data_IF_208283298792
#
_entry.id   IF_208283298792
#
_cell.length_a   1.000
_cell.length_b   1.000
_cell.length_c   1.000
_cell.angle_alpha   90.00
_cell.angle_beta   90.00
_cell.angle_gamma   90.00
#
_symmetry.space_group_name_H-M   'P 1'
#
loop_
_entity.id
_entity.type
_entity.pdbx_description
1 polymer ?
#
# COMPACT_ATOMS: atom_id res chain seq x y z
N UNK A 1 -5.27 16.16 -14.79
CA UNK A 1 -4.99 14.63 -13.99
C UNK A 1 -3.68 14.06 -14.74
N UNK A 2 -2.90 13.75 -13.40
CA UNK A 2 -1.61 13.14 -13.09
C UNK A 2 -1.71 12.05 -13.74
N UNK A 3 -2.65 11.18 -13.28
CA UNK A 3 -2.75 9.60 -13.79
C UNK A 3 -3.43 9.55 -14.81
N UNK A 4 -3.86 10.32 -15.91
CA UNK A 4 -4.76 9.96 -16.84
C UNK A 4 -4.22 9.05 -17.82
N UNK A 5 -5.25 7.85 -17.60
CA UNK A 5 -4.78 6.83 -18.64
C UNK A 5 -3.95 5.56 -17.90
N UNK A 6 -3.43 6.20 -16.77
CA UNK A 6 -2.72 4.94 -16.01
C UNK A 6 -3.96 4.04 -15.63
N UNK A 7 -3.43 2.65 -15.75
CA UNK A 7 -4.66 1.14 -15.40
C UNK A 7 -3.49 1.02 -13.93
N UNK A 8 -4.44 0.77 -12.42
CA UNK A 8 -3.75 0.84 -11.81
C UNK A 8 -4.56 -0.35 -10.49
N UNK A 9 -4.00 -1.47 -9.91
CA UNK A 9 -4.22 -2.54 -9.10
C UNK A 9 -3.68 -2.50 -7.82
N UNK A 10 -4.56 -2.20 -6.82
CA UNK A 10 -4.35 -1.04 -5.21
C UNK A 10 -4.89 -2.77 -4.86
N UNK A 11 -3.87 -3.07 -3.57
CA UNK A 11 -4.33 -3.88 -2.60
C UNK A 11 -4.83 -3.18 -1.12
N UNK A 12 -5.22 -4.29 -0.14
CA UNK A 12 -5.90 -3.46 0.41
C UNK A 12 -7.08 -2.09 0.41
N UNK A 13 -7.81 -2.11 -0.34
CA UNK A 13 -8.43 -0.94 -1.12
C UNK A 13 -9.88 -0.59 -0.48
N UNK A 14 -10.43 -1.78 0.19
CA UNK A 14 -11.74 -1.85 0.68
C UNK A 14 -11.32 -0.48 2.02
N UNK A 15 -10.87 0.06 2.02
CA UNK A 15 -10.74 0.79 3.91
C UNK A 15 -9.56 1.31 3.97
N UNK A 16 -9.73 2.65 4.41
CA UNK A 16 -8.29 3.05 4.89
C UNK A 16 -7.75 3.76 4.46
N UNK A 17 -6.47 3.85 4.06
CA UNK A 17 -5.03 4.61 3.25
C UNK A 17 -5.52 4.11 1.86
N UNK A 18 -5.55 2.54 1.68
CA UNK A 18 -5.68 1.81 0.72
C UNK A 18 -7.33 2.32 -0.32
N UNK A 19 -7.98 2.60 0.52
CA UNK A 19 -9.21 3.02 -0.34
C UNK A 19 -9.05 4.47 -0.62
N UNK A 20 -8.36 5.63 0.40
CA UNK A 20 -7.87 6.71 0.08
C UNK A 20 -6.72 6.57 -1.50
N UNK A 21 -6.16 6.21 -1.38
CA UNK A 21 -5.55 6.29 -2.41
C UNK A 21 -5.69 5.70 -4.09
N UNK A 22 -7.44 4.67 -3.69
CA UNK A 22 -7.68 4.03 -4.92
C UNK A 22 -9.06 5.65 -5.13
N UNK A 23 -9.41 6.65 -4.32
CA UNK A 23 -10.16 7.46 -4.65
C UNK A 23 -9.35 8.87 -5.09
N UNK A 24 -8.06 8.76 -4.86
CA UNK A 24 -7.09 9.88 -4.99
C UNK A 24 -6.13 9.61 -6.18
N UNK A 25 -6.26 8.53 -6.90
CA UNK A 25 -6.15 7.71 -8.19
C UNK A 25 -7.07 7.91 -9.05
N UNK A 26 -8.27 7.67 -9.20
CA UNK A 26 -9.28 8.26 -9.40
C UNK A 26 -9.68 9.58 -10.01
N UNK A 27 -9.54 10.17 -8.89
CA UNK A 27 -9.85 11.93 -8.93
C UNK A 27 -8.24 12.56 -10.06
N UNK A 28 -7.24 11.79 -9.92
CA UNK A 28 -6.35 12.10 -11.12
C UNK A 28 -6.40 11.53 -12.41
N UNK A 29 -7.68 10.40 -12.57
CA UNK A 29 -7.67 10.28 -13.88
C UNK A 29 -7.44 8.46 -13.93
N UNK A 30 -7.02 7.89 -13.07
CA UNK A 30 -6.25 6.45 -13.62
C UNK A 30 -7.76 5.82 -13.72
N UNK A 31 -7.62 4.40 -14.33
CA UNK A 31 -9.31 3.24 -13.91
C UNK A 31 -8.07 2.57 -12.58
N UNK A 32 -9.07 2.17 -12.09
CA UNK A 32 -8.85 1.76 -10.46
C UNK A 32 -9.24 0.20 -10.16
N UNK A 33 -8.59 -0.70 -10.02
CA UNK A 33 -9.11 -2.23 -9.24
C UNK A 33 -8.79 -1.99 -7.80
N UNK A 34 -9.88 -1.77 -7.17
CA UNK A 34 -9.65 -1.97 -5.73
C UNK A 34 -9.83 -3.86 -5.41
N UNK A 35 -8.44 -4.00 -4.99
CA UNK A 35 -8.10 -5.59 -4.71
C UNK A 35 -8.20 -5.24 -3.03
N UNK A 36 -8.94 -6.38 -2.35
CA UNK A 36 -9.45 -6.46 -0.89
C UNK A 36 -9.82 -7.79 -0.78
N UNK A 37 -9.62 -8.30 0.60
CA UNK A 37 -10.26 -9.98 0.62
C UNK A 37 -11.66 -9.83 1.19
N UNK A 38 -12.52 -8.63 1.50
CA UNK A 38 -13.70 -8.15 1.38
C UNK A 38 -14.10 -7.80 -0.22
N UNK A 39 -14.32 -8.60 -0.79
CA UNK A 39 -14.94 -8.57 -1.99
C UNK A 39 -16.17 -7.83 -2.15
N UNK A 40 -17.22 -7.31 -1.16
CA UNK A 40 -18.30 -7.19 -1.43
C UNK A 40 -18.30 -5.58 -0.57
N UNK A 41 -16.89 -5.43 0.21
CA UNK A 41 -16.42 -3.79 0.02
C UNK A 41 -16.15 -3.27 -0.89
N UNK A 42 -15.19 -3.91 -1.44
CA UNK A 42 -14.28 -3.21 -2.83
C UNK A 42 -14.69 -3.42 -3.86
N UNK A 43 -16.01 -3.96 -4.44
CA UNK A 43 -17.04 -3.82 -5.16
C UNK A 43 -17.70 -2.86 -4.98
N UNK A 44 -18.75 -2.35 -3.47
CA UNK A 44 -19.21 -1.45 -2.78
C UNK A 44 -18.23 0.03 -3.10
N UNK A 45 -17.19 0.36 -2.64
CA UNK A 45 -16.49 1.31 -3.11
C UNK A 45 -16.05 1.43 -4.29
N UNK A 46 -15.77 0.23 -5.11
CA UNK A 46 -15.44 0.79 -6.48
C UNK A 46 -16.72 1.54 -7.68
N UNK A 47 -17.80 0.91 -7.46
CA UNK A 47 -19.22 1.45 -7.61
C UNK A 47 -19.18 3.01 -7.54
N UNK A 48 -18.78 3.41 -6.14
CA UNK A 48 -18.71 4.68 -5.92
C UNK A 48 -17.82 5.49 -5.93
N UNK A 49 -16.92 5.13 -6.40
CA UNK A 49 -15.42 5.94 -6.77
C UNK A 49 -16.08 6.13 -8.55
N UNK A 50 -16.69 5.34 -9.22
CA UNK A 50 -17.10 5.11 -10.76
C UNK A 50 -17.98 6.29 -10.85
N UNK A 51 -18.92 6.05 -9.97
CA UNK A 51 -20.18 7.36 -9.89
C UNK A 51 -19.64 8.61 -10.13
N UNK A 52 -18.64 8.78 -8.66
CA UNK A 52 -17.85 10.26 -8.33
C UNK A 52 -16.90 10.41 -9.39
N UNK A 53 -15.74 9.88 -9.95
CA UNK A 53 -14.81 10.43 -10.90
C UNK A 53 -14.96 10.37 -12.30
N UNK A 54 -16.15 9.14 -12.60
CA UNK A 54 -16.75 9.21 -14.15
C UNK A 54 -14.92 8.07 -14.79
N UNK A 55 -14.31 7.12 -14.18
CA UNK A 55 -13.19 6.50 -14.88
C UNK A 55 -13.94 5.08 -14.58
N UNK A 56 -12.89 4.16 -15.34
CA UNK A 56 -13.43 2.57 -15.24
C UNK A 56 -12.49 2.28 -13.80
N UNK A 57 -13.70 1.24 -13.36
CA UNK A 57 -13.33 0.96 -11.92
C UNK A 57 -14.01 -0.35 -11.46
N UNK A 58 -13.04 -1.43 -11.05
CA UNK A 58 -13.72 -2.56 -10.48
C UNK A 58 -13.08 -3.19 -8.76
N UNK A 59 -13.97 -3.96 -8.10
CA UNK A 59 -13.86 -4.26 -7.24
C UNK A 59 -13.51 -5.70 -7.31
N UNK A 60 -12.16 -6.16 -6.49
CA UNK A 60 -12.04 -7.82 -7.07
C UNK A 60 -11.65 -8.10 -5.70
N UNK A 61 -11.59 -9.61 -5.37
CA UNK A 61 -11.39 -10.43 -4.20
C UNK A 61 -9.83 -10.61 -4.45
N UNK A 62 -8.99 -10.38 -3.21
CA UNK A 62 -8.09 -10.56 -3.08
C UNK A 62 -7.11 -11.12 -1.75
N UNK A 63 -6.70 -12.43 -1.70
CA UNK A 63 -5.79 -12.85 -0.27
C UNK A 63 -4.41 -12.15 -0.52
N UNK A 64 -3.58 -11.64 -0.51
CA UNK A 64 -2.29 -11.39 -0.76
C UNK A 64 -1.46 -12.35 -0.28
N UNK A 65 -2.04 -13.11 0.81
CA UNK A 65 -0.94 -14.13 1.30
C UNK A 65 -1.23 -15.15 0.40
N UNK A 66 -2.28 -15.33 -0.65
CA UNK A 66 -2.32 -16.86 -1.83
C UNK A 66 -1.88 -16.33 -3.01
N UNK A 67 -1.46 -17.02 -3.01
CA UNK A 67 -0.51 -16.84 -4.46
C UNK A 67 -1.61 -17.17 -5.85
N UNK A 68 -2.55 -18.06 -5.69
CA UNK A 68 -3.90 -18.26 -6.73
C UNK A 68 -4.42 -16.93 -6.53
N UNK A 69 -4.40 -16.43 -5.38
CA UNK A 69 -5.88 -15.38 -5.29
C UNK A 69 -5.13 -13.73 -5.93
N UNK A 70 -3.69 -14.22 -5.69
CA UNK A 70 -3.17 -12.63 -6.08
C UNK A 70 -2.81 -12.63 -7.77
N UNK A 71 -2.20 -14.44 -8.31
CA UNK A 71 -2.51 -14.03 -9.83
C UNK A 71 -4.36 -14.19 -10.50
N UNK A 72 -4.96 -14.33 -10.14
CA UNK A 72 -6.86 -14.38 -10.66
C UNK A 72 -7.04 -12.93 -10.51
N UNK A 73 -6.66 -12.08 -9.24
CA UNK A 73 -7.17 -10.58 -8.95
C UNK A 73 -6.39 -9.72 -10.11
N UNK A 74 -5.13 -10.25 -10.51
CA UNK A 74 -4.19 -9.34 -11.08
C UNK A 74 -4.53 -9.46 -12.96
N UNK A 75 -4.90 -11.11 -13.15
CA UNK A 75 -5.44 -11.09 -14.30
C UNK A 75 -7.09 -10.40 -14.76
N UNK A 76 -8.04 -11.07 -13.63
CA UNK A 76 -9.65 -9.82 -13.93
C UNK A 76 -9.23 -8.38 -14.08
N UNK A 77 -7.66 -7.95 -13.50
CA UNK A 77 -8.15 -6.28 -13.33
C UNK A 77 -7.41 -6.04 -14.68
N UNK A 78 -6.31 -6.84 -15.48
CA UNK A 78 -5.90 -6.83 -16.80
C UNK A 78 -6.49 -6.82 -17.63
N UNK A 79 -7.21 -7.97 -17.66
CA UNK A 79 -8.85 -8.01 -18.88
C UNK A 79 -9.70 -7.21 -18.80
N UNK A 80 -10.15 -6.54 -17.56
CA UNK A 80 -10.83 -5.34 -17.55
C UNK A 80 -10.10 -4.23 -18.25
N UNK A 81 -9.06 -4.05 -17.83
CA UNK A 81 -8.51 -2.47 -18.41
C UNK A 81 -7.77 -2.58 -19.61
N UNK A 82 -7.58 -3.80 -20.59
CA UNK A 82 -6.58 -4.02 -21.48
C UNK A 82 -5.24 -3.62 -20.95
N UNK A 83 -4.81 -3.90 -19.70
CA UNK A 83 -3.50 -4.03 -19.25
C UNK A 83 -3.66 -3.36 -17.66
N UNK A 84 -1.96 -3.36 -17.24
CA UNK A 84 -2.00 -2.82 -15.95
C UNK A 84 -0.40 -1.77 -16.04
N UNK A 85 -0.58 -0.84 -15.78
CA UNK A 85 1.11 0.11 -15.43
C UNK A 85 1.33 0.46 -13.65
N UNK A 86 0.49 0.29 -13.12
CA UNK A 86 0.72 0.75 -12.28
C UNK A 86 0.32 -0.44 -10.94
N UNK A 87 0.84 -0.38 -9.64
CA UNK A 87 0.71 -1.35 -8.89
C UNK A 87 0.77 -0.62 -7.40
N UNK A 88 0.00 -0.58 -6.51
CA UNK A 88 0.21 -0.21 -5.10
C UNK A 88 -0.13 -1.34 -4.13
N UNK A 89 0.82 -1.47 -3.06
CA UNK A 89 0.76 -2.79 -2.17
C UNK A 89 0.53 -2.04 -1.06
N UNK A 90 -1.06 -2.13 -0.43
CA UNK A 90 -1.43 -0.93 0.81
C UNK A 90 -2.20 -2.26 1.79
N UNK A 91 -2.15 -3.55 1.49
CA UNK A 91 -2.42 -4.48 2.09
C UNK A 91 -1.63 -4.61 3.27
N UNK A 92 -2.34 -4.27 4.65
CA UNK A 92 -1.08 -5.01 5.74
C UNK A 92 -2.78 -5.51 7.19
N UNK A 93 -1.80 -6.37 7.87
CA UNK A 93 -2.57 -7.22 8.80
C UNK A 93 -1.90 -6.48 9.82
N UNK A 94 -2.97 -6.16 10.99
CA UNK A 94 -3.07 -6.20 12.21
C UNK A 94 -1.93 -6.89 13.21
N UNK A 95 -1.10 -6.66 13.75
CA UNK A 95 -0.22 -7.36 14.79
C UNK A 95 -0.25 -7.22 16.19
N UNK A 96 -0.10 -8.22 16.74
CA UNK A 96 -0.69 -8.78 18.47
C UNK A 96 0.73 -7.99 18.52
N UNK A 97 0.94 -7.25 19.63
CA UNK A 97 2.25 -6.25 20.84
C UNK A 97 2.46 -7.05 21.78
N UNK A 98 3.25 -8.22 21.25
CA UNK A 98 4.38 -9.41 22.11
C UNK A 98 6.00 -8.71 21.90
N UNK A 99 6.46 -9.53 23.09
CA UNK A 99 7.85 -9.43 22.68
C UNK A 99 8.38 -10.53 21.97
N UNK A 100 9.38 -10.89 21.45
CA UNK A 100 10.21 -11.86 20.76
C UNK A 100 9.72 -13.11 21.31
N UNK A 101 9.90 -13.64 22.66
CA UNK A 101 9.86 -14.91 23.39
C UNK A 101 8.08 -15.44 23.56
N UNK A 102 7.04 -14.10 23.17
CA UNK A 102 5.96 -14.40 23.44
C UNK A 102 5.22 -14.43 22.69
N UNK A 103 5.85 -13.95 21.23
CA UNK A 103 5.65 -14.26 19.99
C UNK A 103 4.98 -15.26 18.99
N UNK A 104 4.03 -15.48 19.21
CA UNK A 104 4.09 -16.98 18.36
C UNK A 104 4.57 -17.26 16.72
N UNK A 105 4.70 -18.43 16.46
CA UNK A 105 5.53 -18.68 15.58
C UNK A 105 4.19 -18.54 14.38
N UNK A 106 2.92 -18.79 14.62
CA UNK A 106 1.70 -18.58 13.78
C UNK A 106 1.46 -17.42 13.33
N UNK A 107 1.56 -16.06 13.89
CA UNK A 107 1.33 -14.68 14.35
C UNK A 107 2.36 -14.21 12.95
N UNK A 108 3.65 -14.71 14.09
CA UNK A 108 4.79 -14.28 12.93
C UNK A 108 4.46 -14.14 11.55
N UNK A 109 4.43 -15.93 10.93
CA UNK A 109 3.55 -16.42 9.59
C UNK A 109 2.84 -15.79 9.52
N UNK A 110 2.03 -15.25 9.98
CA UNK A 110 1.00 -14.89 9.36
C UNK A 110 1.48 -13.14 8.48
N UNK A 111 2.41 -12.31 9.92
CA UNK A 111 2.60 -11.18 9.46
C UNK A 111 3.75 -10.75 8.42
N UNK A 112 4.43 -11.66 8.33
CA UNK A 112 4.82 -12.02 7.08
C UNK A 112 4.49 -12.37 5.80
N UNK A 113 3.19 -13.12 6.24
CA UNK A 113 2.95 -13.60 4.89
C UNK A 113 2.11 -12.35 3.91
N UNK A 114 1.08 -11.66 4.87
CA UNK A 114 0.20 -10.69 4.29
C UNK A 114 1.23 -9.54 4.01
N UNK A 115 2.25 -9.01 5.13
CA UNK A 115 2.60 -7.56 4.59
C UNK A 115 4.24 -7.73 4.33
N UNK A 116 4.68 -8.40 4.07
CA UNK A 116 6.14 -8.57 2.96
C UNK A 116 6.06 -9.73 1.71
N UNK A 117 5.40 -11.00 2.39
CA UNK A 117 5.63 -11.90 1.18
C UNK A 117 4.09 -11.77 0.01
N UNK A 118 3.33 -11.19 0.53
CA UNK A 118 2.34 -10.91 -0.16
C UNK A 118 2.19 -9.85 -0.94
N UNK A 119 3.36 -8.64 -0.81
CA UNK A 119 3.64 -7.65 -1.80
C UNK A 119 5.18 -8.02 -2.65
N UNK A 120 5.31 -8.76 -2.34
CA UNK A 120 6.46 -9.82 -3.38
C UNK A 120 5.57 -10.99 -4.52
N UNK A 121 4.19 -11.53 -3.87
CA UNK A 121 3.12 -12.14 -4.44
C UNK A 121 2.89 -11.23 -5.92
N UNK A 122 2.26 -9.80 -5.35
CA UNK A 122 1.55 -9.00 -6.09
C UNK A 122 2.89 -8.03 -7.08
N UNK A 123 4.18 -8.35 -6.57
CA UNK A 123 5.09 -7.51 -7.86
C UNK A 123 5.56 -8.64 -8.76
N UNK A 124 5.30 -9.85 -8.15
CA UNK A 124 6.10 -11.01 -9.07
C UNK A 124 5.06 -11.19 -10.34
N UNK A 125 3.64 -11.25 -9.61
CA UNK A 125 2.29 -11.58 -10.96
C UNK A 125 2.66 -10.05 -11.29
N UNK A 126 2.27 -8.85 -10.84
CA UNK A 126 2.47 -7.83 -11.62
C UNK A 126 3.50 -6.82 -13.26
N UNK A 127 4.20 -7.62 -12.09
CA UNK A 127 5.35 -6.84 -13.12
C UNK A 127 5.37 -7.46 -14.38
N UNK A 128 5.23 -8.67 -15.25
CA UNK A 128 5.27 -9.24 -16.89
C UNK A 128 3.81 -8.39 -16.63
N UNK A 129 2.92 -7.31 -16.52
CA UNK A 129 2.06 -6.91 -17.00
C UNK A 129 2.68 -5.58 -17.45
N UNK A 130 2.97 -4.47 -16.52
CA UNK A 130 3.69 -3.43 -16.24
C UNK A 130 4.95 -3.39 -17.42
N UNK A 131 5.79 -4.66 -17.82
CA UNK A 131 6.85 -4.84 -18.93
C UNK A 131 5.78 -4.95 -20.12
N UNK A 132 4.89 -5.41 -20.36
CA UNK A 132 4.07 -5.59 -21.39
C UNK A 132 3.51 -3.81 -21.61
N UNK A 133 3.22 -3.30 -20.99
CA UNK A 133 2.84 -1.69 -20.70
C UNK A 133 4.05 -0.76 -21.75
N UNK A 134 5.10 -1.69 -21.43
CA UNK A 134 6.34 -0.73 -21.78
C UNK A 134 6.81 -0.01 -20.49
N UNK A 135 6.58 -0.32 -19.29
CA UNK A 135 7.13 -0.02 -18.07
C UNK A 135 5.90 0.44 -17.20
N UNK A 136 6.39 1.14 -15.69
CA UNK A 136 5.42 1.33 -15.09
C UNK A 136 5.72 1.85 -13.63
N UNK A 137 4.83 2.23 -12.28
CA UNK A 137 5.56 2.28 -11.26
C UNK A 137 4.75 1.42 -10.48
N UNK A 138 5.54 0.81 -9.17
CA UNK A 138 5.04 0.26 -7.88
C UNK A 138 5.38 0.65 -6.84
N UNK A 139 4.32 0.76 -5.79
CA UNK A 139 4.18 1.16 -4.91
C UNK A 139 4.08 0.61 -3.62
N UNK A 140 5.46 0.29 -2.76
CA UNK A 140 4.89 -0.61 -1.59
C UNK A 140 5.09 -0.03 -0.36
N UNK A 141 4.01 -0.07 0.58
CA UNK A 141 3.52 0.19 2.21
C UNK A 141 4.73 -0.23 2.85
N UNK A 142 5.69 0.65 3.16
CA UNK A 142 6.65 0.51 4.13
C UNK A 142 6.08 0.87 5.65
N UNK A 143 6.57 1.83 6.40
CA UNK A 143 6.45 2.26 7.30
C UNK A 143 7.45 3.44 8.46
N UNK A 144 7.38 4.28 8.95
CA UNK A 144 7.94 4.52 9.92
C UNK A 144 8.85 3.26 10.87
N UNK A 145 7.98 2.41 11.14
CA UNK A 145 8.53 0.94 12.14
C UNK A 145 9.19 0.25 11.11
N UNK A 146 10.07 0.69 9.71
CA UNK A 146 10.65 0.19 8.59
C UNK A 146 12.31 0.79 9.15
N UNK A 147 12.18 1.62 9.55
CA UNK A 147 13.64 2.31 9.79
C UNK A 147 13.59 2.63 11.77
N UNK A 148 12.58 2.94 11.94
CA UNK A 148 12.44 2.39 13.53
C UNK A 148 12.06 1.72 14.17
N UNK A 149 11.93 1.13 15.42
CA UNK A 149 11.13 0.03 16.10
C UNK A 149 10.60 0.57 17.21
N UNK A 150 9.33 -0.43 17.79
CA UNK A 150 8.75 0.16 18.70
C UNK A 150 8.28 -1.27 19.74
N UNK A 151 8.40 -0.98 21.26
CA UNK A 151 8.03 -2.45 21.99
C UNK A 151 7.22 -3.17 21.70
N UNK A 152 7.22 -4.86 21.38
CA UNK A 152 6.59 -5.53 21.09
C UNK A 152 6.07 -5.40 19.76
N UNK A 153 6.76 -5.23 18.90
CA UNK A 153 6.05 -4.84 17.26
C UNK A 153 7.22 -5.40 16.18
N UNK A 154 8.28 -6.75 16.96
CA UNK A 154 9.37 -7.25 16.03
C UNK A 154 8.56 -7.55 14.70
N UNK A 155 7.46 -8.29 14.51
CA UNK A 155 6.95 -8.76 13.56
C UNK A 155 7.01 -7.87 12.26
N UNK A 156 5.81 -6.84 12.94
CA UNK A 156 5.79 -5.71 12.22
C UNK A 156 6.79 -4.63 11.17
N UNK A 157 7.61 -4.79 12.51
CA UNK A 157 9.08 -3.85 12.00
C UNK A 157 10.04 -4.51 11.24
N UNK A 158 9.75 -6.18 11.55
CA UNK A 158 10.88 -6.56 10.35
C UNK A 158 10.14 -7.21 8.61
N UNK A 159 9.21 -6.49 8.88
CA UNK A 159 8.31 -7.10 7.52
C UNK A 159 8.42 -5.46 6.69
N UNK A 160 8.40 -4.38 7.57
CA UNK A 160 8.16 -2.86 7.24
C UNK A 160 10.00 -2.48 6.87
N UNK A 161 10.69 -3.11 7.84
CA UNK A 161 12.22 -2.87 6.92
C UNK A 161 12.37 -4.04 6.00
N UNK A 162 11.84 -5.22 5.99
CA UNK A 162 11.91 -6.19 4.76
C UNK A 162 11.73 -5.74 3.30
N UNK A 163 10.20 -4.68 3.23
CA UNK A 163 9.65 -4.19 2.08
C UNK A 163 10.84 -2.89 1.95
N UNK A 164 11.38 -1.87 2.62
CA UNK A 164 12.43 -1.08 2.32
C UNK A 164 13.77 -1.94 1.36
N UNK A 165 13.94 -3.30 1.60
CA UNK A 165 15.06 -3.91 1.13
C UNK A 165 14.52 -4.34 -0.61
N UNK A 166 13.23 -5.06 -0.43
CA UNK A 166 12.74 -5.60 -1.54
C UNK A 166 12.37 -4.40 -2.46
N UNK A 167 12.43 -3.69 -2.10
CA UNK A 167 11.85 -1.86 -3.45
C UNK A 167 13.28 -1.73 -3.89
N UNK A 168 14.25 -1.99 -3.46
CA UNK A 168 15.43 -1.76 -3.76
C UNK A 168 16.14 -3.15 -5.15
N UNK A 169 15.74 -3.92 -4.40
CA UNK A 169 16.20 -5.69 -5.33
C UNK A 169 15.18 -4.93 -6.54
N UNK A 170 14.01 -4.73 -6.40
CA UNK A 170 12.92 -4.67 -7.84
C UNK A 170 13.39 -3.49 -8.31
N UNK A 171 14.00 -2.55 -8.02
CA UNK A 171 14.24 -1.45 -8.41
C UNK A 171 15.63 -1.50 -10.01
N UNK A 172 16.39 -2.50 -9.00
CA UNK A 172 17.56 -2.93 -9.77
C UNK A 172 17.82 -3.94 -11.03
N UNK A 173 16.47 -5.00 -10.24
CA UNK A 173 16.31 -5.76 -10.98
C UNK A 173 15.63 -5.71 -12.85
N UNK A 174 14.84 -4.49 -12.57
CA UNK A 174 13.99 -4.18 -13.69
C UNK A 174 14.24 -2.66 -14.05
N UNK A 175 15.37 -2.31 -13.85
CA UNK A 175 15.77 -1.30 -14.37
C UNK A 175 15.84 -0.47 -15.92
N UNK A 176 15.99 -1.69 -16.32
CA UNK A 176 16.24 -1.80 -18.36
C UNK A 176 14.60 -1.96 -18.80
N UNK A 177 13.79 -2.26 -17.80
CA UNK A 177 12.23 -2.32 -18.44
C UNK A 177 11.40 -0.79 -18.06
N UNK A 178 11.76 -0.29 -17.48
CA UNK A 178 11.20 1.30 -17.51
C UNK A 178 10.15 1.18 -16.45
N UNK A 179 10.61 0.43 -15.19
CA UNK A 179 9.81 0.23 -13.97
C UNK A 179 10.65 0.93 -12.86
N UNK A 180 9.75 1.61 -12.43
CA UNK A 180 10.33 2.25 -11.25
C UNK A 180 9.13 1.48 -9.93
N UNK A 181 10.26 1.51 -8.69
CA UNK A 181 9.80 0.65 -7.42
C UNK A 181 10.12 1.41 -6.18
N UNK A 182 9.00 1.73 -5.78
CA UNK A 182 9.64 3.17 -4.19
C UNK A 182 8.30 2.50 -3.51
N UNK A 183 8.73 2.95 -2.05
CA UNK A 183 7.75 2.50 -0.84
C UNK A 183 7.41 3.90 -0.34
N UNK A 184 6.42 3.68 0.08
CA UNK A 184 5.81 5.00 0.89
C UNK A 184 5.76 4.66 2.45
N UNK A 185 6.46 5.77 3.30
CA UNK A 185 6.34 4.92 4.82
C UNK A 185 5.66 5.84 5.54
N UNK A 186 4.20 6.16 5.84
CA UNK A 186 3.46 6.47 7.03
C UNK A 186 3.96 6.40 8.23
N UNK A 187 3.77 7.51 9.21
CA UNK A 187 3.17 7.32 10.49
C UNK A 187 2.33 7.11 11.07
N UNK A 188 2.03 7.31 12.23
CA UNK A 188 0.37 7.03 12.81
C UNK A 188 -0.41 8.07 11.76
N UNK A 189 -1.09 6.94 11.57
CA UNK A 189 -2.84 7.87 10.41
C UNK A 189 -3.94 7.20 10.66
N UNK A 190 -4.48 8.42 10.92
CA UNK A 190 -5.76 8.38 11.44
C UNK A 190 -6.35 7.01 10.27
N UNK A 191 -6.81 6.16 10.86
CA UNK A 191 -7.90 4.82 10.28
C UNK A 191 -8.22 3.71 11.28
N UNK A 192 -9.14 2.94 10.57
CA UNK A 192 -9.91 1.74 11.81
C UNK A 192 -8.98 1.29 11.90
N UNK A 193 -7.71 0.75 11.34
CA UNK A 193 -6.64 -0.04 12.47
C UNK A 193 -6.25 1.25 13.11
N UNK A 194 -6.32 2.23 13.55
CA UNK A 194 -5.84 2.97 14.58
C UNK A 194 -6.47 3.01 15.76
N UNK A 195 -8.08 2.98 15.51
CA UNK A 195 -9.52 3.05 16.00
C UNK A 195 -9.32 1.73 16.90
N UNK A 196 -9.58 0.64 15.66
CA UNK A 196 -8.92 -1.04 16.73
C UNK A 196 -8.59 -0.75 17.55
N UNK A 197 -6.77 -0.59 17.97
CA UNK A 197 -6.02 -0.67 18.49
C UNK A 197 -6.59 0.03 19.53
N UNK A 198 -6.87 1.82 20.03
CA UNK A 198 -7.17 2.55 20.61
C UNK A 198 -8.45 2.32 21.39
N UNK A 199 -9.48 1.99 20.81
CA UNK A 199 -10.34 1.95 21.07
C UNK A 199 -11.59 3.17 20.41
N UNK A 200 -10.89 4.54 20.60
CA UNK A 200 -11.28 5.55 19.93
C UNK A 200 -10.65 6.65 19.28
N UNK A 201 -11.00 7.76 18.20
CA UNK A 201 -9.74 8.59 17.59
C UNK A 201 -9.25 9.36 18.56
N UNK A 202 -9.95 10.05 19.60
CA UNK A 202 -9.31 11.10 20.56
C UNK A 202 -8.65 10.48 21.37
N UNK A 203 -8.74 9.71 21.97
CA UNK A 203 -7.14 8.37 22.55
C UNK A 203 -6.27 8.34 21.36
N UNK A 204 -6.56 7.81 20.59
CA UNK A 204 -5.42 7.77 19.80
C UNK A 204 -4.59 8.90 19.36
N UNK A 205 -4.91 10.13 19.18
CA UNK A 205 -4.82 11.15 18.65
C UNK A 205 -4.40 12.24 19.95
N UNK A 206 -4.45 11.96 21.24
CA UNK A 206 -4.08 12.03 22.54
C UNK A 206 -2.50 11.53 22.90
N UNK A 207 -2.64 9.78 22.42
CA UNK A 207 -1.50 9.22 22.88
C UNK A 207 -0.54 9.13 21.91
N UNK A 208 -0.85 9.17 20.44
CA UNK A 208 -0.16 8.96 19.16
C UNK A 208 0.53 10.60 18.75
N UNK A 209 -0.61 11.34 18.58
CA UNK A 209 -0.38 12.75 18.13
C UNK A 209 1.22 13.01 18.49
N UNK A 210 1.23 13.44 19.77
CA UNK A 210 2.00 14.28 20.13
C UNK A 210 3.69 13.49 20.15
N UNK A 211 3.68 12.16 19.71
CA UNK A 211 4.92 11.80 18.88
C UNK A 211 5.26 12.02 17.82
N UNK A 212 4.39 12.74 16.75
CA UNK A 212 4.92 13.32 15.78
C UNK A 212 5.62 14.44 16.07
N UNK A 213 6.40 15.28 15.25
CA UNK A 213 6.95 16.69 15.72
C UNK A 213 5.58 17.92 15.25
N UNK A 214 4.87 17.40 13.82
CA UNK A 214 3.62 17.98 14.09
C UNK A 214 2.34 18.05 15.03
N UNK A 215 2.77 17.26 15.76
CA UNK A 215 1.49 17.33 16.97
C UNK A 215 0.49 16.78 16.42
N UNK A 216 0.34 15.96 15.71
CA UNK A 216 -0.80 15.57 15.22
C UNK A 216 -1.05 13.75 14.40
N UNK A 217 -1.47 12.88 14.41
CA UNK A 217 -1.76 11.82 13.22
C UNK A 217 -1.79 12.74 11.94
N UNK A 218 -0.99 11.79 11.05
CA UNK A 218 -1.48 11.96 9.49
C UNK A 218 -3.24 12.08 9.16
N UNK A 219 -3.65 11.73 7.62
CA UNK A 219 -4.60 11.89 7.44
C UNK A 219 -4.53 11.16 6.18
N UNK A 220 -5.32 9.52 6.17
CA UNK A 220 -5.74 8.99 4.64
C UNK A 220 -4.91 9.51 3.70
N UNK A 221 -5.91 11.05 3.25
CA UNK A 221 -5.36 11.53 1.95
C UNK A 221 -3.92 12.43 1.88
N UNK A 222 -3.63 12.47 3.23
CA UNK A 222 -1.70 13.03 3.08
C UNK A 222 -0.71 12.06 2.78
N UNK A 223 -1.00 10.63 3.06
CA UNK A 223 -0.60 9.56 2.59
C UNK A 223 -1.00 8.98 0.51
N UNK A 224 -1.80 9.60 0.55
CA UNK A 224 -2.81 9.08 -0.40
C UNK A 224 -2.13 10.02 -1.85
N UNK A 225 -1.70 11.36 -1.42
CA UNK A 225 -1.17 12.06 -2.39
C UNK A 225 0.12 12.40 -2.33
N UNK A 226 0.85 11.28 -1.00
CA UNK A 226 2.33 11.10 -1.42
C UNK A 226 2.23 9.65 -2.95
N UNK A 227 1.39 8.94 -2.78
CA UNK A 227 0.96 8.04 -3.91
C UNK A 227 0.68 8.22 -5.20
N UNK A 228 -0.29 9.32 -4.94
CA UNK A 228 -0.36 10.08 -6.84
C UNK A 228 1.10 10.62 -7.02
N UNK A 229 2.22 11.43 -6.21
CA UNK A 229 3.29 11.40 -6.76
C UNK A 229 4.18 10.21 -7.04
N UNK A 230 4.48 9.47 -6.40
CA UNK A 230 5.38 7.95 -6.53
C UNK A 230 4.42 7.32 -7.95
N UNK A 231 2.84 7.41 -8.21
CA UNK A 231 2.00 6.99 -9.36
C UNK A 231 2.46 7.52 -10.39
N UNK A 232 2.94 9.03 -10.56
CA UNK A 232 2.87 9.84 -11.87
C UNK A 232 3.95 9.90 -12.19
N UNK A 233 4.67 10.62 -13.28
CA UNK A 233 5.50 11.32 -13.95
C UNK A 233 6.57 12.14 -13.24
N UNK A 234 5.86 13.12 -12.20
CA UNK A 234 6.89 13.61 -11.46
C UNK A 234 7.85 12.90 -10.53
N UNK A 235 7.80 12.17 -10.33
CA UNK A 235 8.58 10.86 -9.68
C UNK A 235 9.81 10.09 -10.84
N UNK A 236 9.78 10.58 -12.07
CA UNK A 236 10.10 9.56 -12.92
C UNK A 236 11.90 9.72 -12.75
N UNK A 237 12.77 10.60 -12.13
CA UNK A 237 13.78 10.31 -11.23
C UNK A 237 13.75 9.48 -10.22
N UNK A 238 13.15 9.28 -9.50
CA UNK A 238 12.57 7.83 -8.02
C UNK A 238 12.36 6.62 -8.79
N UNK A 239 13.44 6.20 -8.12
CA UNK A 239 13.49 4.55 -8.20
C UNK A 239 14.26 4.18 -6.78
N UNK A 240 14.05 2.52 -6.63
CA UNK A 240 14.46 2.23 -5.00
C UNK A 240 14.65 2.81 -3.44
N UNK A 241 14.12 4.03 -3.56
CA UNK A 241 13.57 4.80 -2.57
C UNK A 241 12.34 5.10 -1.52
N UNK A 242 12.62 5.52 -0.59
CA UNK A 242 11.28 5.53 0.28
C UNK A 242 11.20 7.16 0.36
N UNK A 243 9.47 7.23 0.35
CA UNK A 243 9.25 8.41 0.38
C UNK A 243 8.57 7.94 2.06
N UNK A 244 8.83 9.15 3.22
CA UNK A 244 8.81 9.12 4.40
C UNK A 244 7.45 10.29 4.56
N UNK A 245 6.33 10.03 5.17
CA UNK A 245 5.62 10.40 5.67
C UNK A 245 4.66 10.00 6.98
N UNK A 246 5.58 10.75 8.14
CA UNK A 246 5.62 10.00 9.23
C UNK A 246 5.56 11.30 10.55
N UNK A 247 5.25 12.35 9.80
CA UNK A 247 5.29 13.84 10.80
C UNK A 247 5.79 14.07 11.21
N UNK A 248 7.08 13.81 11.16
CA UNK A 248 8.96 14.21 11.79
C UNK A 248 8.97 12.65 12.81
N UNK A 249 7.83 12.12 13.03
CA UNK A 249 8.43 10.92 13.95
C UNK A 249 9.72 10.25 14.38
N UNK A 250 10.34 10.55 12.96
CA UNK A 250 11.79 9.73 12.79
C UNK A 250 12.51 10.57 13.12
N UNK A 251 12.63 11.83 12.93
CA UNK A 251 13.51 13.08 12.86
C UNK A 251 14.47 13.15 14.69
N UNK A 252 13.88 12.97 15.45
CA UNK A 252 14.31 12.35 16.87
C UNK A 252 15.23 11.16 17.26
#
# INVERSE_FOLDING_TARGET
MRLSGRKAFITGAARGIGLSVARAFAAEGAAVALADISKEESKKQSLEIKETYSVDTIGVECDVADTVSVRNAIAETSEAFDGLDTIACMAATLTERLDVVDLSEDEWNRTLNVNLTGSFLVCKHGIPLLRQAGGGSIILTASQMGQVAWPGSTAYCTTKGGILQLVKGIALDHKDENIRCNSISPGGVATDRLLARWGDMETAEKEWGPKHALGRLGQPDEIAAGAVFLASDESSFMTGADLLLDGGYTAW
#
